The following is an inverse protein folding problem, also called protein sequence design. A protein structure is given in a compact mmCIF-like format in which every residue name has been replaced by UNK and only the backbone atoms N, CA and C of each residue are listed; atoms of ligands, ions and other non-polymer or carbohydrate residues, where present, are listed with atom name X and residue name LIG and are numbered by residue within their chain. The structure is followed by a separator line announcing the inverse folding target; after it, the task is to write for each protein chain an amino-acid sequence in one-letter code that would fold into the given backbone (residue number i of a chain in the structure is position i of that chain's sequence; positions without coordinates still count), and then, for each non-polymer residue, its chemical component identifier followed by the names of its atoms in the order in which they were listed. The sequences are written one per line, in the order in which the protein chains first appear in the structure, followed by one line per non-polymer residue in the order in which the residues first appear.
data_IF_835082087011
#
_entry.id   IF_835082087011
#
_cell.length_a   1.000
_cell.length_b   1.000
_cell.length_c   1.000
_cell.angle_alpha   90.00
_cell.angle_beta   90.00
_cell.angle_gamma   90.00
#
_symmetry.space_group_name_H-M   'P 1'
#
loop_
_entity.id
_entity.type
_entity.pdbx_description
1 polymer ?
#
# COMPACT_ATOMS: atom_id res chain seq x y z
N UNK A 1 3.15 -2.81 -14.80
CA UNK A 1 3.51 -1.61 -14.90
C UNK A 1 4.78 -2.02 -14.79
N UNK A 2 5.54 -2.67 -14.98
CA UNK A 2 7.27 -3.17 -14.72
C UNK A 2 7.91 -2.49 -13.68
N UNK A 3 7.03 -2.54 -12.51
CA UNK A 3 7.53 -2.39 -11.34
C UNK A 3 8.05 -3.26 -10.67
N UNK A 4 9.22 -3.87 -9.81
CA UNK A 4 9.35 -5.05 -8.92
C UNK A 4 9.29 -4.45 -7.54
N UNK A 5 9.58 -5.67 -6.42
CA UNK A 5 9.78 -5.36 -5.12
C UNK A 5 10.72 -6.53 -4.38
N UNK A 6 11.44 -6.70 -3.87
CA UNK A 6 12.01 -7.24 -2.93
C UNK A 6 11.00 -8.43 -2.26
N UNK A 7 11.55 -10.30 -2.81
CA UNK A 7 11.14 -10.84 -2.26
C UNK A 7 11.44 -10.98 -0.68
N UNK A 8 12.05 -10.35 0.00
CA UNK A 8 12.04 -10.62 1.85
C UNK A 8 12.17 -8.79 2.08
N UNK A 9 10.83 -8.49 1.76
CA UNK A 9 10.79 -7.08 2.69
C UNK A 9 9.56 -7.08 3.83
N UNK A 10 9.57 -8.23 4.48
CA UNK A 10 8.81 -9.20 5.94
C UNK A 10 7.67 -8.45 5.34
N UNK A 11 6.94 -8.87 6.45
CA UNK A 11 5.27 -8.60 7.08
C UNK A 11 4.84 -7.20 6.55
N UNK A 12 3.25 -7.13 6.20
CA UNK A 12 2.93 -5.86 5.61
C UNK A 12 3.43 -4.32 6.11
N UNK A 13 3.43 -4.12 7.18
CA UNK A 13 3.75 -3.09 7.63
C UNK A 13 5.01 -2.83 8.17
N UNK A 14 5.69 -3.63 7.42
CA UNK A 14 7.47 -3.86 7.20
C UNK A 14 8.02 -3.15 6.58
N UNK A 15 7.04 -3.26 5.53
CA UNK A 15 7.55 -2.82 3.58
C UNK A 15 8.28 -1.15 3.91
N UNK A 16 7.51 -0.30 4.29
CA UNK A 16 7.74 0.88 4.80
C UNK A 16 9.09 1.60 5.34
N UNK A 17 9.79 0.20 6.03
CA UNK A 17 11.16 0.26 6.22
C UNK A 17 12.18 -1.28 5.61
N UNK A 18 11.60 -1.25 4.61
CA UNK A 18 12.70 -2.08 3.96
C UNK A 18 13.59 -1.58 3.37
N UNK A 19 14.87 -2.02 3.19
CA UNK A 19 16.08 -1.65 2.96
C UNK A 19 15.86 -1.38 1.50
N UNK A 20 16.86 -0.48 1.53
CA UNK A 20 16.92 0.37 -0.41
C UNK A 20 16.01 0.53 -1.05
N UNK A 21 14.66 0.78 -0.53
CA UNK A 21 13.13 1.19 -1.02
C UNK A 21 13.35 2.91 -0.70
N UNK A 22 12.83 3.81 -1.59
CA UNK A 22 12.27 4.99 -1.33
C UNK A 22 11.13 4.87 -0.81
N UNK A 23 10.47 6.02 0.24
CA UNK A 23 9.26 6.11 0.34
C UNK A 23 8.83 7.11 0.46
N UNK A 24 7.57 7.56 0.34
CA UNK A 24 6.82 9.06 0.35
C UNK A 24 5.49 8.64 1.33
N UNK A 25 4.77 9.84 1.77
CA UNK A 25 3.94 10.09 1.60
C UNK A 25 2.90 10.67 0.84
N UNK A 26 3.90 11.15 -0.25
CA UNK A 26 2.77 11.82 -1.22
C UNK A 26 2.27 10.48 -1.96
N UNK A 27 0.80 10.47 -2.16
CA UNK A 27 0.24 9.25 -2.88
C UNK A 27 0.82 9.27 -4.42
N UNK A 28 1.53 8.02 -4.82
CA UNK A 28 2.12 7.70 -5.84
C UNK A 28 1.57 6.59 -6.98
N UNK A 29 1.38 6.76 -7.45
CA UNK A 29 0.85 5.17 -8.36
C UNK A 29 1.44 4.65 -9.01
N UNK A 30 1.44 3.43 -8.78
CA UNK A 30 2.14 1.99 -9.09
C UNK A 30 3.09 1.58 -7.81
N UNK A 31 2.88 2.14 -6.58
CA UNK A 31 3.49 1.85 -5.47
C UNK A 31 2.94 1.10 -4.65
N UNK A 32 3.59 0.51 -4.03
CA UNK A 32 2.97 -0.33 -2.83
C UNK A 32 2.80 0.66 -1.96
N UNK A 33 1.56 0.27 -1.11
CA UNK A 33 1.20 1.30 -0.20
C UNK A 33 1.33 0.47 1.11
N UNK A 34 2.21 0.78 2.25
CA UNK A 34 2.18 -0.30 3.75
C UNK A 34 2.05 0.31 4.20
N UNK A 35 0.26 -0.60 5.09
CA UNK A 35 0.05 -0.24 6.30
C UNK A 35 0.14 -0.81 7.14
N UNK A 36 0.55 0.15 8.27
CA UNK A 36 0.84 -0.09 9.83
C UNK A 36 -0.10 -1.51 10.36
N UNK A 37 0.26 -1.77 11.34
CA UNK A 37 -0.56 -2.51 12.05
C UNK A 37 -2.13 -2.32 12.76
N UNK A 38 -2.74 -2.53 12.35
CA UNK A 38 -4.83 -1.26 12.37
C UNK A 38 -4.68 -0.29 11.63
N UNK A 39 -3.84 0.21 10.87
CA UNK A 39 -3.92 1.33 10.04
C UNK A 39 -5.04 0.62 8.86
N UNK A 40 -6.19 1.63 8.62
CA UNK A 40 -7.24 1.24 7.92
C UNK A 40 -8.37 -0.21 8.00
N UNK A 41 -8.19 -0.73 9.37
CA UNK A 41 -8.38 -2.06 8.83
C UNK A 41 -7.34 -2.95 9.14
N UNK A 42 -6.07 -2.76 8.63
CA UNK A 42 -5.37 -3.86 8.55
C UNK A 42 -5.20 -4.48 9.57
N UNK A 43 -4.29 -5.91 9.29
CA UNK A 43 -4.12 -6.72 10.85
C UNK A 43 -3.17 -6.37 11.32
N UNK A 44 -3.88 -6.15 12.63
CA UNK A 44 -3.22 -5.33 14.46
C UNK A 44 -1.76 -5.86 14.45
N UNK A 45 -1.18 -7.20 13.71
CA UNK A 45 0.39 -7.51 14.13
C UNK A 45 1.10 -7.37 12.82
N UNK A 46 0.39 -7.87 11.60
CA UNK A 46 0.98 -7.33 10.61
C UNK A 46 1.35 -6.93 9.66
N UNK A 47 0.11 -5.80 9.79
CA UNK A 47 -0.11 -4.41 8.37
C UNK A 47 -0.65 -5.27 7.72
N UNK A 48 -0.81 -4.54 6.52
CA UNK A 48 -1.08 -4.96 5.09
C UNK A 48 0.16 -4.03 3.90
N UNK A 49 -0.01 -5.06 2.95
CA UNK A 49 0.46 -4.27 1.38
C UNK A 49 -0.47 -4.14 0.57
N UNK A 50 -1.16 -3.10 -0.22
CA UNK A 50 -1.69 -2.76 -1.17
C UNK A 50 -1.25 -2.17 -2.31
N UNK A 51 -1.56 -2.38 -3.27
CA UNK A 51 -0.77 -2.06 -4.55
C UNK A 51 -1.36 -0.41 -5.06
N UNK A 52 -1.21 0.74 -5.42
CA UNK A 52 -1.76 1.62 -5.83
C UNK A 52 -2.23 1.87 -7.40
N UNK A 53 -3.42 1.55 -7.62
CA UNK A 53 -3.85 2.09 -9.25
C UNK A 53 -3.92 2.81 -9.81
N UNK A 54 -4.09 3.45 -9.08
CA UNK A 54 -4.56 4.89 -9.12
C UNK A 54 -4.59 6.30 -8.61
N UNK A 55 -4.13 7.46 -8.80
CA UNK A 55 -3.93 8.38 -8.34
C UNK A 55 -4.70 9.82 -8.77
N UNK A 56 -6.17 9.62 -8.58
CA UNK A 56 -7.54 10.65 -8.98
C UNK A 56 -7.01 12.37 -8.86
N UNK A 57 -7.64 13.21 -9.74
CA UNK A 57 -7.46 14.05 -9.72
C UNK A 57 -7.69 14.78 -8.46
N UNK A 58 -8.48 14.29 -7.81
CA UNK A 58 -8.62 15.23 -6.47
C UNK A 58 -8.33 14.55 -5.06
N UNK A 59 -6.81 14.09 -5.65
CA UNK A 59 -5.90 13.11 -4.54
C UNK A 59 -6.35 12.00 -3.63
N UNK A 60 -7.48 11.35 -4.58
CA UNK A 60 -8.13 10.18 -3.74
C UNK A 60 -7.13 9.31 -4.51
N UNK A 61 -7.17 7.80 -3.87
CA UNK A 61 -6.43 6.68 -4.32
C UNK A 61 -7.16 5.73 -4.50
N UNK A 62 -7.12 4.85 -5.77
CA UNK A 62 -7.82 3.41 -6.08
C UNK A 62 -6.42 2.62 -5.57
N UNK A 63 -6.90 1.60 -4.85
CA UNK A 63 -5.97 0.69 -4.49
C UNK A 63 -6.52 -1.17 -4.61
N UNK A 64 -5.59 -1.71 -4.91
CA UNK A 64 -5.71 -3.34 -5.17
C UNK A 64 -5.58 -3.91 -4.16
N UNK A 65 -5.85 -4.82 -3.14
CA UNK A 65 -5.15 -5.93 -2.58
C UNK A 65 -6.10 -6.97 -2.31
N UNK A 66 -5.56 -8.07 -2.04
CA UNK A 66 -5.65 -9.71 -1.38
C UNK A 66 -5.80 -9.60 -0.27
N UNK A 67 -6.82 -10.74 0.00
CA UNK A 67 -7.09 -11.41 1.46
C UNK A 67 -8.15 -10.36 2.17
N UNK A 68 -8.51 -9.10 1.97
CA UNK A 68 -9.13 -8.03 3.00
C UNK A 68 -10.18 -9.22 2.71
N UNK A 69 -11.25 -9.34 1.15
CA UNK A 69 -12.23 -9.51 1.33
C UNK A 69 -12.72 -11.20 1.35
N UNK A 70 -11.73 -11.97 1.55
CA UNK A 70 -11.51 -13.44 1.68
C UNK A 70 -10.75 -14.27 1.09
N UNK A 71 -10.33 -14.79 1.50
CA UNK A 71 -9.08 -15.96 1.19
C UNK A 71 -8.78 -16.27 -0.52
N UNK A 72 -7.79 -15.68 -1.02
CA UNK A 72 -7.35 -15.53 -2.05
C UNK A 72 -8.03 -14.43 -2.89
N UNK A 73 -8.88 -13.80 -2.40
CA UNK A 73 -10.12 -12.56 -3.38
C UNK A 73 -8.74 -11.74 -3.51
N UNK A 74 -8.94 -11.25 -4.46
CA UNK A 74 -8.53 -9.61 -4.76
C UNK A 74 -9.91 -8.86 -4.77
N UNK A 75 -9.79 -7.38 -4.03
CA UNK A 75 -10.72 -6.64 -3.84
C UNK A 75 -10.04 -5.20 -3.80
N UNK A 76 -10.45 -4.43 -4.26
CA UNK A 76 -10.21 -2.57 -4.54
C UNK A 76 -10.91 -2.00 -3.21
N UNK A 77 -10.21 -0.73 -2.74
CA UNK A 77 -10.79 0.30 -2.26
C UNK A 77 -10.60 1.58 -2.68
N UNK A 78 -11.17 2.41 -2.64
CA UNK A 78 -10.91 4.07 -2.80
C UNK A 78 -10.60 4.42 -1.25
N UNK A 79 -9.30 5.18 -0.91
CA UNK A 79 -9.54 6.32 -0.17
C UNK A 79 -9.23 7.79 -0.31
N UNK A 80 -10.22 8.68 0.35
CA UNK A 80 -10.16 10.40 0.18
C UNK A 80 -8.42 10.88 0.67
N UNK A 81 -8.53 11.86 -0.43
CA UNK A 81 -6.92 12.44 0.04
C UNK A 81 -6.30 12.71 0.86
N UNK A 82 -7.30 12.86 2.09
CA UNK A 82 -6.60 13.03 3.51
C UNK A 82 -6.53 11.70 4.20
N UNK A 83 -6.84 10.67 4.21
CA UNK A 83 -6.51 9.79 4.20
C UNK A 83 -5.24 9.13 3.57
N UNK A 84 -5.55 9.35 2.33
CA UNK A 84 -4.25 9.08 1.53
C UNK A 84 -2.83 9.60 1.73
N UNK A 85 -3.04 10.93 2.65
CA UNK A 85 -1.77 11.38 2.68
C UNK A 85 -0.75 10.38 4.11
N UNK A 86 -2.22 10.16 4.42
CA UNK A 86 -1.35 9.13 6.86
C UNK A 86 -0.76 7.99 5.78
N UNK A 87 -0.34 7.45 4.55
CA UNK A 87 0.14 6.23 4.16
C UNK A 87 1.24 6.27 4.03
N UNK A 88 1.92 5.36 4.01
CA UNK A 88 3.47 5.18 3.26
C UNK A 88 3.41 4.26 2.03
N UNK A 89 3.84 5.04 0.89
CA UNK A 89 4.01 4.64 -0.17
C UNK A 89 5.33 4.49 -0.39
N UNK A 90 6.06 2.91 -0.72
CA UNK A 90 7.08 2.17 -1.26
C UNK A 90 7.05 2.29 -2.78
N UNK A 91 8.33 3.19 -3.47
CA UNK A 91 8.38 3.05 -4.95
C UNK A 91 9.36 2.13 -5.33
N UNK A 92 8.78 0.87 -6.24
CA UNK A 92 9.53 -0.09 -6.48
C UNK A 92 10.51 0.46 -7.85
N UNK A 93 11.08 -0.85 -8.01
CA UNK A 93 12.78 -0.35 -8.66
C UNK A 93 12.12 -1.07 -10.32
#
# INVERSE_FOLDING_TARGET
VGVSFGEYMGNGGQWMNAPGYQTTHSPTEHSALSFSPGQAGAEPTYGHVAFVEQVKSDGSILISESNVKGLGVVSYRTFDAETAKQFTYVIGK
#
